data_IF_100705417247
#
_entry.id   IF_100705417247
#
_cell.length_a   1.000
_cell.length_b   1.000
_cell.length_c   1.000
_cell.angle_alpha   90.00
_cell.angle_beta   90.00
_cell.angle_gamma   90.00
#
_symmetry.space_group_name_H-M   'P 1'
#
loop_
_entity.id
_entity.type
_entity.pdbx_description
1 polymer ?
#
# COMPACT_ATOMS: atom_id res chain seq x y z
N UNK A 1 3.65 -14.50 3.07
CA UNK A 1 2.05 -13.76 3.34
C UNK A 1 1.49 -12.84 3.30
N UNK A 2 0.19 -12.48 2.93
CA UNK A 2 -0.41 -11.32 2.45
C UNK A 2 -1.42 -11.29 3.50
N UNK A 3 -1.68 -9.84 4.13
CA UNK A 3 -2.54 -9.59 4.38
C UNK A 3 -4.08 -8.73 3.93
N UNK A 4 -5.02 -8.59 4.61
CA UNK A 4 -6.21 -8.24 4.01
C UNK A 4 -6.03 -6.29 4.13
N UNK A 5 -5.78 -5.38 3.36
CA UNK A 5 -5.90 -3.96 2.89
C UNK A 5 -4.26 -4.01 2.98
N UNK A 6 -2.90 -4.72 2.97
CA UNK A 6 -1.54 -3.91 2.26
C UNK A 6 -1.97 -3.92 0.69
N UNK A 7 -0.80 -2.78 0.28
CA UNK A 7 -0.97 -2.27 -1.01
C UNK A 7 0.31 -3.00 -1.41
N UNK A 8 0.67 -3.52 -2.58
CA UNK A 8 1.90 -3.65 -3.51
C UNK A 8 1.81 -2.75 -4.57
N UNK A 9 2.82 -2.66 -5.16
CA UNK A 9 3.36 -2.11 -6.32
C UNK A 9 4.71 -3.01 -7.60
N UNK A 10 4.17 -2.93 -8.47
CA UNK A 10 5.76 -3.45 -9.43
C UNK A 10 5.99 -1.96 -9.89
N UNK A 11 7.66 -2.34 -9.62
CA UNK A 11 8.23 -1.37 -9.66
C UNK A 11 8.61 -1.32 -11.51
N UNK A 12 8.78 -2.39 -12.09
CA UNK A 12 8.90 -2.42 -13.29
C UNK A 12 7.67 -1.46 -14.39
N UNK A 13 6.79 -2.13 -14.32
CA UNK A 13 5.28 -1.99 -14.58
C UNK A 13 4.40 -0.77 -14.25
N UNK A 14 4.49 -0.79 -12.55
CA UNK A 14 3.60 0.37 -11.76
C UNK A 14 2.23 -0.04 -11.68
N UNK A 15 1.66 -1.26 -11.75
CA UNK A 15 0.22 -1.81 -11.07
C UNK A 15 0.99 -1.80 -9.87
N UNK A 16 -0.48 -1.48 -8.60
CA UNK A 16 -0.69 -1.20 -7.72
C UNK A 16 -2.11 -1.87 -7.58
N UNK A 17 -1.96 -2.67 -6.22
CA UNK A 17 -3.03 -3.80 -5.83
C UNK A 17 -3.17 -3.79 -4.27
N UNK A 18 -4.56 -3.52 -4.15
CA UNK A 18 -5.00 -4.29 -2.42
C UNK A 18 -5.15 -5.27 -2.23
N UNK A 19 -4.70 -5.97 -1.29
CA UNK A 19 -5.52 -7.45 -0.98
C UNK A 19 -6.70 -7.60 -0.44
N UNK A 20 -7.18 -8.12 -1.35
CA UNK A 20 -8.82 -8.41 -0.34
C UNK A 20 -9.08 -9.72 0.63
N UNK A 21 -8.34 -10.35 0.34
CA UNK A 21 -8.33 -11.81 1.10
C UNK A 21 -7.06 -12.36 0.87
N UNK A 22 -6.58 -12.87 2.59
CA UNK A 22 -5.22 -12.90 2.61
C UNK A 22 -5.10 -14.42 2.05
N UNK A 23 -3.19 -14.60 1.63
CA UNK A 23 -3.01 -15.82 1.34
C UNK A 23 -1.61 -16.27 1.82
N UNK A 24 -1.01 -17.36 2.14
CA UNK A 24 0.60 -17.32 1.90
C UNK A 24 1.79 -17.46 0.78
N UNK A 25 1.03 -17.03 -0.50
CA UNK A 25 1.59 -16.97 -1.42
C UNK A 25 2.52 -15.49 -1.28
N UNK A 26 3.17 -15.33 -2.39
CA UNK A 26 3.98 -14.08 -2.62
C UNK A 26 3.17 -13.56 -4.20
N UNK A 27 3.32 -12.62 -4.17
CA UNK A 27 2.36 -11.42 -5.37
C UNK A 27 4.03 -11.34 -6.17
N UNK A 28 3.51 -11.62 -7.47
CA UNK A 28 4.64 -11.74 -8.68
C UNK A 28 3.73 -10.91 -9.32
N UNK A 29 5.02 -10.20 -10.25
CA UNK A 29 4.37 -9.57 -11.28
C UNK A 29 5.63 -8.89 -12.14
N UNK A 30 5.38 -9.21 -13.85
CA UNK A 30 6.47 -8.79 -14.54
C UNK A 30 7.88 -10.19 -13.95
N UNK A 31 7.84 -10.90 -13.69
CA UNK A 31 8.48 -12.20 -13.17
C UNK A 31 8.81 -11.71 -12.25
N UNK A 32 8.30 -10.59 -11.21
CA UNK A 32 9.58 -10.17 -9.82
C UNK A 32 8.42 -10.33 -8.80
N UNK A 33 8.66 -10.43 -7.60
CA UNK A 33 7.86 -9.95 -6.26
C UNK A 33 7.87 -8.14 -6.46
N UNK A 34 6.43 -8.00 -6.02
CA UNK A 34 6.15 -7.35 -6.09
C UNK A 34 6.47 -6.53 -4.26
N UNK A 35 6.52 -5.18 -4.74
CA UNK A 35 7.15 -4.30 -3.44
C UNK A 35 5.82 -4.54 -2.09
N UNK A 36 6.04 -4.61 -1.05
CA UNK A 36 4.89 -3.59 -0.06
C UNK A 36 5.20 -2.37 0.16
N UNK A 37 4.18 -1.71 -0.13
CA UNK A 37 3.74 -0.59 0.04
C UNK A 37 3.53 -0.12 1.69
N UNK A 38 4.44 0.11 2.45
CA UNK A 38 4.23 0.33 3.96
C UNK A 38 3.60 2.35 3.66
N UNK A 39 2.24 1.61 4.54
CA UNK A 39 2.12 3.41 5.30
C UNK A 39 3.57 4.35 5.85
N UNK A 40 3.71 5.26 5.61
CA UNK A 40 5.00 5.71 6.65
C UNK A 40 4.23 6.47 7.78
N UNK A 41 4.62 6.17 8.84
CA UNK A 41 4.00 6.40 10.21
C UNK A 41 5.49 7.32 10.51
N UNK A 42 6.08 7.20 10.35
CA UNK A 42 7.56 8.29 10.80
C UNK A 42 7.42 9.75 11.03
N UNK A 43 7.09 10.01 11.96
CA UNK A 43 6.83 11.92 12.54
C UNK A 43 7.52 12.78 11.95
N UNK A 44 8.53 12.30 10.88
CA UNK A 44 9.60 13.58 10.60
C UNK A 44 9.85 13.57 9.12
N UNK A 45 8.74 13.30 8.47
CA UNK A 45 9.05 13.70 6.65
C UNK A 45 7.43 14.09 5.93
N UNK A 46 7.26 14.92 5.71
CA UNK A 46 5.68 15.21 4.70
C UNK A 46 4.47 15.51 5.75
N UNK A 47 4.69 15.11 7.10
CA UNK A 47 3.63 15.32 7.63
C UNK A 47 2.20 16.44 6.90
N UNK A 48 2.88 17.13 6.50
CA UNK A 48 2.04 18.94 6.16
C UNK A 48 1.47 19.25 4.92
N UNK A 49 1.76 17.49 4.21
CA UNK A 49 0.99 17.58 2.41
C UNK A 49 1.02 16.22 2.19
N UNK A 50 1.06 15.06 3.38
CA UNK A 50 1.49 13.64 2.78
C UNK A 50 0.36 12.81 3.54
N UNK A 51 -0.05 13.26 4.91
CA UNK A 51 -0.82 12.89 5.74
C UNK A 51 -2.27 13.19 5.50
N UNK A 52 -3.21 12.46 5.37
CA UNK A 52 -4.51 12.96 5.04
C UNK A 52 -5.46 13.16 6.30
N UNK A 53 -5.62 14.41 6.65
CA UNK A 53 -6.93 14.72 7.49
C UNK A 53 -8.01 14.53 7.35
N UNK A 54 -8.65 13.96 8.26
CA UNK A 54 -9.95 13.46 8.19
C UNK A 54 -11.05 14.72 8.82
N UNK A 55 -12.03 14.63 8.06
CA UNK A 55 -12.62 15.87 8.20
C UNK A 55 -14.10 15.36 7.76
N UNK A 56 -15.34 15.27 9.14
CA UNK A 56 -16.69 14.80 9.59
C UNK A 56 -17.58 15.67 8.39
N UNK A 57 -17.83 15.43 7.56
CA UNK A 57 -19.50 16.08 6.82
C UNK A 57 -20.57 15.04 7.22
N UNK A 58 -21.85 16.42 8.41
CA UNK A 58 -22.87 15.55 8.09
C UNK A 58 -23.64 15.15 7.03
N UNK A 59 -23.47 13.84 6.56
CA UNK A 59 -24.62 13.10 4.91
C UNK A 59 -25.25 13.47 5.38
#
# INVERSE_FOLDING_TARGET
MTNVNEVYKCDLCGNIVRVVHAGFGQLVCCGEPMQLVTERTSVNEGLEKHVPVPEEETG
#
